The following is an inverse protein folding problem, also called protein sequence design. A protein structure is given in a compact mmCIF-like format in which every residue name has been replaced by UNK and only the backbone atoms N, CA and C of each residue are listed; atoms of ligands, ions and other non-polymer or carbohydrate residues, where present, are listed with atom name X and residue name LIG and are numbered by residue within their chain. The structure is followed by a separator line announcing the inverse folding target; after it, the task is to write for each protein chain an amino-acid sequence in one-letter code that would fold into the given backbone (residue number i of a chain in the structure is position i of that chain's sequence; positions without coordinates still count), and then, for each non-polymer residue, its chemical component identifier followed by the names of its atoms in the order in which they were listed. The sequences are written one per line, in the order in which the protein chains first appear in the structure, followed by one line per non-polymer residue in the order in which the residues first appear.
data_IF_222991209853
#
_entry.id   IF_222991209853
#
_cell.length_a   1.000
_cell.length_b   1.000
_cell.length_c   1.000
_cell.angle_alpha   90.00
_cell.angle_beta   90.00
_cell.angle_gamma   90.00
#
_symmetry.space_group_name_H-M   'P 1'
#
loop_
_entity.id
_entity.type
_entity.pdbx_description
1 polymer ?
#
# COMPACT_ATOMS: atom_id res chain seq x y z
N UNK A 1 -27.88 -7.96 6.38
CA UNK A 1 -27.84 -9.41 7.37
C UNK A 1 -26.15 -9.57 7.80
N UNK A 2 -26.20 -9.93 9.07
CA UNK A 2 -24.35 -10.44 9.56
C UNK A 2 -24.22 -11.56 8.90
N UNK A 3 -23.55 -11.56 7.96
CA UNK A 3 -23.00 -12.97 7.54
C UNK A 3 -22.01 -13.10 8.80
N UNK A 4 -21.88 -14.73 8.72
CA UNK A 4 -20.70 -15.48 10.21
C UNK A 4 -19.19 -15.10 9.16
N UNK A 5 -18.40 -14.48 9.83
CA UNK A 5 -16.95 -14.48 8.76
C UNK A 5 -16.50 -15.15 8.89
N UNK A 6 -16.66 -16.81 10.02
CA UNK A 6 -15.82 -17.88 10.45
C UNK A 6 -16.41 -18.77 9.30
N UNK A 7 -18.15 -18.87 8.90
CA UNK A 7 -18.58 -19.69 7.80
C UNK A 7 -18.35 -19.19 6.32
N UNK A 8 -17.94 -17.78 6.45
CA UNK A 8 -17.34 -17.53 5.09
C UNK A 8 -15.88 -17.98 4.85
N UNK A 9 -15.43 -18.40 5.66
CA UNK A 9 -13.87 -18.54 6.13
C UNK A 9 -13.57 -20.23 5.61
N UNK A 10 -15.05 -21.19 6.39
CA UNK A 10 -15.10 -22.13 6.48
C UNK A 10 -15.05 -22.49 4.81
N UNK A 11 -15.79 -21.85 3.92
CA UNK A 11 -16.13 -22.40 2.56
C UNK A 11 -15.36 -21.78 1.77
N UNK A 12 -14.16 -20.50 1.73
CA UNK A 12 -13.13 -20.18 1.48
C UNK A 12 -12.28 -21.27 1.27
N UNK A 13 -12.12 -22.08 2.40
CA UNK A 13 -10.91 -23.04 2.89
C UNK A 13 -11.23 -24.47 2.03
N UNK A 14 -12.67 -24.46 1.43
CA UNK A 14 -12.84 -25.59 0.47
C UNK A 14 -12.60 -25.79 -0.61
N UNK A 15 -11.89 -23.96 -1.23
CA UNK A 15 -12.10 -23.98 -2.22
C UNK A 15 -10.81 -24.53 -3.36
N UNK A 16 -10.90 -24.58 -4.64
CA UNK A 16 -9.47 -25.30 -4.95
C UNK A 16 -8.16 -24.28 -5.14
N UNK A 17 -6.88 -24.46 -4.82
CA UNK A 17 -6.21 -23.35 -5.15
C UNK A 17 -5.98 -22.17 -5.66
N UNK A 18 -6.57 -22.26 -6.70
CA UNK A 18 -7.02 -21.45 -8.29
C UNK A 18 -8.12 -20.43 -7.80
N UNK A 19 -8.52 -21.44 -6.98
CA UNK A 19 -10.06 -19.94 -6.67
C UNK A 19 -10.60 -19.40 -5.21
N UNK A 20 -9.26 -19.58 -4.85
CA UNK A 20 -8.51 -19.51 -3.27
C UNK A 20 -7.87 -18.56 -3.79
N UNK A 21 -7.08 -18.05 -4.36
CA UNK A 21 -5.89 -17.25 -4.53
C UNK A 21 -6.34 -15.55 -5.27
N UNK A 22 -7.76 -16.53 -6.62
CA UNK A 22 -8.77 -15.14 -7.08
C UNK A 22 -9.64 -14.48 -6.00
N UNK A 23 -10.69 -15.38 -4.98
CA UNK A 23 -11.24 -14.65 -3.66
C UNK A 23 -10.19 -13.62 -3.13
N UNK A 24 -9.17 -14.18 -2.80
CA UNK A 24 -8.25 -13.38 -1.49
C UNK A 24 -8.21 -11.81 -2.69
N UNK A 25 -7.27 -11.90 -3.78
CA UNK A 25 -6.81 -10.83 -4.68
C UNK A 25 -8.15 -9.87 -5.04
N UNK A 26 -9.10 -10.62 -4.93
CA UNK A 26 -10.85 -9.63 -5.11
C UNK A 26 -11.10 -8.93 -3.75
N UNK A 27 -10.90 -9.97 -2.44
CA UNK A 27 -10.82 -9.60 -1.07
C UNK A 27 -9.91 -8.26 -0.68
N UNK A 28 -8.54 -8.56 -1.22
CA UNK A 28 -7.49 -7.01 -1.51
C UNK A 28 -7.56 -6.00 -2.17
N UNK A 29 -8.52 -6.26 -3.51
CA UNK A 29 -8.63 -5.14 -4.42
C UNK A 29 -9.78 -4.31 -3.51
N UNK A 30 -10.87 -4.67 -2.81
CA UNK A 30 -11.87 -4.05 -2.54
C UNK A 30 -11.18 -3.67 -0.71
N UNK A 31 -10.32 -3.59 -0.68
CA UNK A 31 -9.97 -2.98 0.34
C UNK A 31 -8.49 -1.94 0.30
N UNK A 32 -8.71 -1.44 -1.21
CA UNK A 32 -7.41 -0.63 -2.16
C UNK A 32 -8.45 0.43 -2.92
N UNK A 33 -9.19 0.38 -2.18
CA UNK A 33 -10.64 1.73 -3.15
C UNK A 33 -9.75 3.20 -2.28
N UNK A 34 -9.22 3.50 -3.55
CA UNK A 34 -9.18 5.24 -3.29
C UNK A 34 -10.02 6.30 -2.46
N UNK A 35 -9.18 6.62 -1.44
CA UNK A 35 -9.83 8.01 -0.44
C UNK A 35 -9.56 8.93 -0.86
N UNK A 36 -10.35 9.66 -1.68
CA UNK A 36 -9.91 11.21 -1.88
C UNK A 36 -9.19 12.09 -1.27
N UNK A 37 -9.93 11.69 0.32
CA UNK A 37 -9.66 12.66 1.52
C UNK A 37 -8.22 12.49 1.89
N UNK A 38 -7.59 11.34 2.12
CA UNK A 38 -6.54 11.01 1.99
C UNK A 38 -5.93 11.22 0.94
N UNK A 39 -5.80 11.16 -0.01
CA UNK A 39 -5.50 11.18 -1.37
C UNK A 39 -4.67 13.06 -1.56
N UNK A 40 -5.87 13.80 -1.17
CA UNK A 40 -5.93 15.14 -1.09
C UNK A 40 -4.50 15.43 0.24
N UNK A 41 -4.57 15.13 1.08
CA UNK A 41 -3.34 14.97 2.67
C UNK A 41 -2.19 14.70 1.79
N UNK A 42 -2.28 13.18 0.91
CA UNK A 42 -0.76 12.99 0.41
C UNK A 42 -0.23 14.00 -0.39
N UNK A 43 -0.72 14.95 -1.22
CA UNK A 43 -0.44 15.75 -2.64
C UNK A 43 -0.14 16.56 -1.76
N UNK A 44 -0.90 17.40 -0.53
CA UNK A 44 -0.30 18.56 0.18
C UNK A 44 1.53 17.94 0.66
N UNK A 45 1.34 17.28 1.47
CA UNK A 45 2.75 16.48 1.87
C UNK A 45 3.22 16.51 0.97
N UNK A 46 3.19 15.83 -0.30
CA UNK A 46 4.34 15.84 -1.08
C UNK A 46 4.80 16.75 -1.74
N UNK A 47 4.14 17.91 -1.88
CA UNK A 47 4.33 19.56 -1.88
C UNK A 47 5.03 20.37 -0.94
N UNK A 48 4.46 20.45 -0.05
CA UNK A 48 5.46 20.31 1.06
C UNK A 48 7.05 20.08 1.84
N UNK A 49 7.11 18.23 1.23
CA UNK A 49 8.31 17.56 1.30
C UNK A 49 8.97 18.32 0.30
N UNK A 50 9.00 18.26 -1.13
CA UNK A 50 9.64 19.00 -1.87
C UNK A 50 10.05 20.41 -1.42
N UNK A 51 9.11 21.09 -1.42
CA UNK A 51 9.33 22.71 -1.14
C UNK A 51 10.52 22.59 0.22
N UNK A 52 10.24 22.05 0.98
CA UNK A 52 11.67 21.76 2.46
C UNK A 52 12.65 21.24 1.94
N UNK A 53 12.92 20.46 0.84
CA UNK A 53 14.02 19.81 0.52
C UNK A 53 14.71 20.72 -0.29
N UNK A 54 13.78 21.27 -1.57
CA UNK A 54 14.37 22.70 -2.21
C UNK A 54 15.04 23.92 -1.34
N UNK A 55 13.98 24.13 -0.22
CA UNK A 55 14.79 25.01 0.83
C UNK A 55 15.45 25.04 1.63
N UNK A 56 16.90 23.56 1.78
CA UNK A 56 17.44 23.08 2.55
C UNK A 56 17.15 22.60 3.79
N UNK A 57 15.82 22.38 4.23
CA UNK A 57 15.13 22.26 5.25
C UNK A 57 14.89 20.75 5.65
N UNK A 58 14.96 20.19 4.39
CA UNK A 58 14.76 18.45 4.73
C UNK A 58 16.44 18.29 4.33
N UNK A 59 16.78 17.06 5.78
CA UNK A 59 18.11 16.25 5.16
C UNK A 59 17.64 15.00 3.94
N UNK A 60 18.75 14.87 3.15
CA UNK A 60 18.97 14.00 1.89
C UNK A 60 19.98 13.08 2.24
N UNK A 61 19.93 12.10 1.81
CA UNK A 61 20.88 11.19 1.46
C UNK A 61 20.88 11.07 -0.61
N UNK A 62 22.30 10.91 -0.91
CA UNK A 62 22.56 10.71 -2.03
C UNK A 62 22.63 9.21 -2.66
N UNK A 63 22.21 9.25 -4.00
CA UNK A 63 21.56 8.28 -4.12
C UNK A 63 23.00 6.91 -4.39
N UNK A 64 24.20 7.97 -4.87
CA UNK A 64 25.82 6.95 -4.51
C UNK A 64 25.75 5.93 -3.07
N UNK A 65 25.12 6.88 -2.25
CA UNK A 65 25.55 6.70 -0.35
C UNK A 65 24.21 4.90 -0.24
N UNK A 66 23.03 5.40 -1.31
CA UNK A 66 22.19 4.46 -0.87
C UNK A 66 22.42 3.34 -1.83
N UNK A 67 23.12 3.32 -3.02
CA UNK A 67 23.80 2.31 -3.66
C UNK A 67 24.85 1.77 -3.13
N UNK A 68 25.73 2.27 -2.48
CA UNK A 68 27.18 1.80 -2.02
C UNK A 68 26.62 0.37 -1.64
N UNK A 69 26.12 -0.09 -0.72
CA UNK A 69 25.86 -1.53 -0.69
C UNK A 69 25.69 -2.42 -1.37
N UNK A 70 25.07 -1.73 -2.37
CA UNK A 70 25.15 -3.21 -3.57
C UNK A 70 26.35 -2.90 -4.47
N UNK A 71 27.54 -2.80 -4.20
CA UNK A 71 28.67 -2.18 -5.15
C UNK A 71 29.73 -3.53 -5.02
N UNK A 72 29.47 -4.32 -5.59
CA UNK A 72 30.76 -5.37 -5.50
C UNK A 72 31.88 -5.07 -5.22
#
# INVERSE_FOLDING_TARGET
MSVDTREILDRAMELPAVEKARLVDQLLSSLDEPDEAIDALWRKEVEDRIRAYQAGKLESVSLADVLAKYRK
#
